data_IF_742453216641
#
_entry.id   IF_742453216641
#
_cell.length_a   1.000
_cell.length_b   1.000
_cell.length_c   1.000
_cell.angle_alpha   90.00
_cell.angle_beta   90.00
_cell.angle_gamma   90.00
#
_symmetry.space_group_name_H-M   'P 1'
#
loop_
_entity.id
_entity.type
_entity.pdbx_description
1 polymer ?
#
# COMPACT_ATOMS: atom_id res chain seq x y z
N UNK A 1 -14.36 -20.70 -13.49
CA UNK A 1 -14.73 -19.48 -13.70
C UNK A 1 -13.99 -18.17 -13.98
N UNK A 2 -13.88 -18.22 -15.13
CA UNK A 2 -13.56 -16.99 -15.62
C UNK A 2 -14.27 -15.76 -15.30
N UNK A 3 -14.67 -14.52 -14.87
CA UNK A 3 -15.47 -13.46 -14.96
C UNK A 3 -14.96 -12.38 -15.97
N UNK A 4 -16.02 -13.04 -17.22
CA UNK A 4 -15.56 -12.11 -18.65
C UNK A 4 -15.91 -10.67 -17.94
N UNK A 5 -14.56 -9.63 -18.14
CA UNK A 5 -14.93 -8.75 -18.29
C UNK A 5 -15.92 -7.67 -19.26
N UNK A 6 -17.28 -7.69 -19.54
CA UNK A 6 -17.89 -6.87 -20.33
C UNK A 6 -17.43 -5.80 -20.18
N UNK A 7 -16.35 -4.82 -21.41
CA UNK A 7 -16.52 -3.47 -21.91
C UNK A 7 -17.92 -2.48 -21.54
N UNK A 8 -17.95 -1.67 -20.54
CA UNK A 8 -19.21 -0.90 -20.98
C UNK A 8 -18.63 0.35 -22.57
N UNK A 9 -19.66 0.10 -23.25
CA UNK A 9 -19.42 0.84 -24.68
C UNK A 9 -20.10 2.24 -24.26
N UNK A 10 -19.57 3.26 -23.93
CA UNK A 10 -19.92 4.59 -24.43
C UNK A 10 -20.93 5.04 -23.67
N UNK A 11 -20.40 5.74 -22.37
CA UNK A 11 -20.90 7.39 -21.79
C UNK A 11 -20.24 7.72 -22.57
N UNK A 12 -20.73 9.10 -23.07
CA UNK A 12 -19.80 10.27 -24.35
C UNK A 12 -18.82 10.33 -23.90
N UNK A 13 -17.75 10.21 -24.11
CA UNK A 13 -16.05 10.51 -24.15
C UNK A 13 -15.77 11.33 -24.72
N UNK A 14 -16.02 12.86 -23.65
CA UNK A 14 -15.67 13.96 -23.50
C UNK A 14 -14.04 13.76 -23.42
N UNK A 15 -13.34 12.74 -22.69
CA UNK A 15 -12.00 12.56 -22.29
C UNK A 15 -11.32 11.89 -23.22
N UNK A 16 -9.89 12.03 -23.46
CA UNK A 16 -9.55 11.27 -24.73
C UNK A 16 -8.49 10.59 -23.62
N UNK A 17 -9.08 9.84 -22.71
CA UNK A 17 -7.89 9.28 -21.61
C UNK A 17 -8.28 7.50 -21.67
N UNK A 18 -7.32 7.03 -21.92
CA UNK A 18 -6.86 5.69 -21.71
C UNK A 18 -7.37 5.35 -20.26
N UNK A 19 -8.27 4.87 -20.07
CA UNK A 19 -8.24 4.48 -18.16
C UNK A 19 -7.50 3.19 -17.78
N UNK A 20 -7.37 2.26 -18.93
CA UNK A 20 -6.21 1.07 -18.88
C UNK A 20 -4.99 1.28 -18.80
N UNK A 21 -4.11 2.42 -19.54
CA UNK A 21 -2.62 2.84 -19.18
C UNK A 21 -2.67 3.73 -18.74
N UNK A 22 -3.34 4.23 -17.96
CA UNK A 22 -3.61 5.43 -17.03
C UNK A 22 -3.43 4.47 -15.76
N UNK A 23 -4.28 3.39 -15.30
CA UNK A 23 -4.31 2.63 -14.31
C UNK A 23 -2.78 2.23 -14.65
N UNK A 24 -2.63 1.29 -14.97
CA UNK A 24 -1.15 0.49 -15.15
C UNK A 24 0.17 1.44 -14.67
N UNK A 25 0.14 3.11 -15.01
CA UNK A 25 0.74 4.07 -14.76
C UNK A 25 0.65 4.12 -13.25
N UNK A 26 -0.68 4.20 -12.47
CA UNK A 26 -1.09 4.11 -10.94
C UNK A 26 -0.38 3.45 -10.13
N UNK A 27 -0.60 1.81 -10.89
CA UNK A 27 0.23 0.81 -10.31
C UNK A 27 1.48 0.74 -10.43
N UNK A 28 2.23 0.65 -11.35
CA UNK A 28 4.11 1.17 -11.45
C UNK A 28 4.16 2.27 -10.18
N UNK A 29 3.74 3.26 -10.72
CA UNK A 29 4.04 4.40 -9.13
C UNK A 29 4.26 4.16 -7.85
N UNK A 30 2.85 3.50 -7.61
CA UNK A 30 2.55 2.31 -6.59
C UNK A 30 3.85 1.54 -5.57
N UNK A 31 3.98 0.60 -6.95
CA UNK A 31 4.91 -0.31 -6.50
C UNK A 31 6.42 0.44 -6.48
N UNK A 32 6.90 1.45 -6.90
CA UNK A 32 8.08 2.28 -6.84
C UNK A 32 8.20 3.00 -5.61
N UNK A 33 7.28 3.54 -5.26
CA UNK A 33 6.75 4.67 -3.88
C UNK A 33 6.39 3.69 -2.66
N UNK A 34 6.07 2.72 -2.57
CA UNK A 34 5.91 1.68 -1.45
C UNK A 34 7.09 0.71 -1.44
N UNK A 35 7.60 1.06 -0.26
CA UNK A 35 8.87 0.06 0.17
C UNK A 35 8.58 -0.79 0.82
N UNK A 36 8.62 -2.06 0.10
CA UNK A 36 7.89 -3.46 1.12
C UNK A 36 8.74 -4.18 1.43
N UNK A 37 9.79 -3.85 1.73
CA UNK A 37 11.60 -4.51 2.47
C UNK A 37 10.57 -4.80 3.86
N UNK A 38 9.33 -3.94 4.84
CA UNK A 38 9.25 -4.14 5.58
C UNK A 38 8.56 -5.40 6.15
N UNK A 39 8.10 -6.05 5.19
CA UNK A 39 7.57 -7.44 5.17
C UNK A 39 8.77 -8.57 4.97
N UNK A 40 9.64 -8.47 4.21
CA UNK A 40 10.95 -9.18 4.26
C UNK A 40 11.63 -9.26 5.30
N UNK A 41 11.59 -8.43 6.29
CA UNK A 41 12.39 -7.98 7.53
C UNK A 41 11.98 -8.07 9.24
N UNK A 42 10.48 -8.35 8.98
CA UNK A 42 9.63 -8.23 9.35
C UNK A 42 9.91 -8.95 11.01
N UNK A 43 10.26 -10.67 10.91
CA UNK A 43 10.59 -11.14 11.95
C UNK A 43 11.94 -10.47 12.52
N UNK A 44 12.96 -10.17 11.60
CA UNK A 44 14.29 -9.15 12.76
C UNK A 44 13.44 -7.60 12.82
N UNK A 45 12.61 -7.14 12.72
CA UNK A 45 12.43 -6.30 13.25
C UNK A 45 11.44 -6.25 14.72
N UNK A 46 10.56 -7.29 14.62
CA UNK A 46 9.67 -7.82 16.08
C UNK A 46 10.51 -7.99 16.89
N UNK A 47 11.73 -8.81 16.56
CA UNK A 47 12.85 -9.66 17.33
C UNK A 47 13.65 -8.29 17.94
N UNK A 48 14.08 -7.36 17.27
CA UNK A 48 15.10 -6.59 17.48
C UNK A 48 14.08 -5.49 18.98
N UNK A 49 12.96 -5.05 18.08
CA UNK A 49 11.62 -3.98 19.31
C UNK A 49 11.15 -4.86 20.29
N UNK A 50 11.22 -6.16 20.27
CA UNK A 50 10.91 -6.98 21.31
C UNK A 50 11.84 -7.68 22.39
N UNK A 51 13.26 -7.69 22.04
CA UNK A 51 14.00 -8.61 22.33
C UNK A 51 14.39 -8.34 24.29
N UNK A 52 14.47 -8.84 24.88
CA UNK A 52 14.62 -8.67 26.40
C UNK A 52 13.29 -7.98 27.15
N UNK A 53 11.86 -7.83 26.47
CA UNK A 53 10.61 -7.52 27.39
C UNK A 53 10.24 -8.55 28.09
N UNK A 54 10.02 -8.76 29.41
CA UNK A 54 9.52 -9.94 30.31
C UNK A 54 8.30 -8.74 30.78
N UNK A 55 7.56 -9.47 30.40
CA UNK A 55 6.34 -8.68 31.08
C UNK A 55 5.66 -7.47 30.54
N UNK A 56 6.27 -7.51 29.32
CA UNK A 56 5.92 -5.93 28.61
C UNK A 56 4.98 -6.18 27.84
N UNK A 57 4.15 -5.15 27.46
CA UNK A 57 3.05 -5.73 26.26
C UNK A 57 3.94 -5.57 24.64
N UNK A 58 3.64 -6.47 23.61
CA UNK A 58 4.44 -6.60 23.04
C UNK A 58 4.09 -5.40 21.69
N UNK A 59 5.62 -4.59 20.60
CA UNK A 59 5.63 -3.47 20.31
C UNK A 59 5.03 -4.12 19.13
N UNK A 60 4.70 -2.96 18.15
CA UNK A 60 4.76 -3.51 16.48
C UNK A 60 6.12 -2.67 16.24
N UNK A 61 6.95 -3.06 15.22
CA UNK A 61 7.96 -2.31 14.53
C UNK A 61 7.71 -0.96 14.41
N UNK A 62 9.42 0.23 14.35
CA UNK A 62 8.79 1.54 14.26
C UNK A 62 8.98 1.48 12.44
N UNK A 63 9.09 0.79 11.36
CA UNK A 63 9.17 0.69 10.24
C UNK A 63 7.84 0.37 9.85
N UNK A 64 6.67 -0.33 10.58
CA UNK A 64 5.68 -0.98 9.87
C UNK A 64 4.77 0.61 10.10
N UNK A 65 4.85 1.14 10.78
CA UNK A 65 4.81 2.60 10.98
C UNK A 65 5.25 3.86 9.96
N UNK A 66 6.25 3.76 9.90
CA UNK A 66 6.81 4.26 8.39
C UNK A 66 6.11 4.00 7.15
N UNK A 67 6.34 2.77 7.22
CA UNK A 67 5.66 2.13 6.09
C UNK A 67 3.87 2.62 5.81
N UNK A 68 3.01 2.60 7.12
CA UNK A 68 1.40 3.08 7.24
C UNK A 68 1.88 4.74 6.80
N UNK A 69 2.92 5.39 7.49
CA UNK A 69 2.55 7.16 6.84
C UNK A 69 3.07 7.11 5.56
N UNK A 70 3.95 6.33 4.62
CA UNK A 70 4.08 6.75 3.03
C UNK A 70 2.93 6.24 2.57
N UNK A 71 2.39 4.88 2.96
CA UNK A 71 0.78 4.59 2.06
C UNK A 71 0.16 6.18 2.05
N UNK A 72 0.03 6.49 3.71
CA UNK A 72 -1.46 7.54 3.73
C UNK A 72 -1.04 8.61 3.54
N UNK A 73 0.72 9.02 2.79
CA UNK A 73 0.71 10.63 2.52
C UNK A 73 0.64 10.28 0.60
N UNK A 74 1.04 8.92 0.44
CA UNK A 74 0.73 8.70 -1.04
C UNK A 74 -1.01 8.69 -1.55
N UNK A 75 -1.46 8.25 -0.77
CA UNK A 75 -3.11 8.36 -0.93
C UNK A 75 -3.93 9.35 -0.78
N UNK A 76 -3.15 10.69 0.32
CA UNK A 76 -3.92 11.56 0.85
C UNK A 76 -5.27 10.75 2.18
N UNK A 77 -4.90 9.66 2.69
CA UNK A 77 -6.17 8.78 3.20
C UNK A 77 -6.43 9.94 4.27
N UNK A 78 -7.61 9.84 4.49
CA UNK A 78 -8.29 10.78 5.98
C UNK A 78 -8.02 9.81 6.92
N UNK A 79 -7.30 10.73 8.15
CA UNK A 79 -7.15 9.73 9.11
C UNK A 79 -8.59 10.86 9.84
N UNK A 80 -9.19 9.82 10.52
CA UNK A 80 -10.20 10.56 11.59
C UNK A 80 -9.31 10.29 13.16
N UNK A 81 -8.55 11.22 13.26
CA UNK A 81 -7.84 11.40 14.17
C UNK A 81 -7.54 12.74 14.80
#
# INVERSE_FOLDING_TARGET
MIVDYTPIHNIENRNKRIWSKYNETLVKRAVMLIDTDVFEKWDKYLEIENSSKIGRPYEYPIEFFEFLMKIRALWNVPSEY
#
